data_IF_402620872314
#
_entry.id   IF_402620872314
#
_cell.length_a   1.000
_cell.length_b   1.000
_cell.length_c   1.000
_cell.angle_alpha   90.00
_cell.angle_beta   90.00
_cell.angle_gamma   90.00
#
_symmetry.space_group_name_H-M   'P 1'
#
loop_
_entity.id
_entity.type
_entity.pdbx_description
1 polymer ?
#
# COMPACT_ATOMS: atom_id res chain seq x y z
N UNK A 1 29.80 -4.31 -14.50
CA UNK A 1 31.21 -3.54 -13.89
C UNK A 1 31.00 -3.36 -12.48
N UNK A 2 31.71 -3.64 -11.58
CA UNK A 2 31.36 -3.40 -10.40
C UNK A 2 32.02 -1.86 -9.75
N UNK A 3 31.18 -1.27 -9.29
CA UNK A 3 31.42 0.12 -8.88
C UNK A 3 32.19 0.00 -7.41
N UNK A 4 33.10 1.25 -7.95
CA UNK A 4 33.90 0.86 -6.36
C UNK A 4 33.47 1.66 -5.41
N UNK A 5 33.62 1.20 -4.30
CA UNK A 5 32.42 2.12 -3.07
C UNK A 5 32.93 2.74 -2.64
N UNK A 6 34.07 3.44 -2.59
CA UNK A 6 34.72 4.40 -2.54
C UNK A 6 34.49 5.96 -3.43
N UNK A 7 33.40 5.51 -4.52
CA UNK A 7 32.78 6.15 -5.07
C UNK A 7 31.92 7.55 -4.50
N UNK A 8 31.26 6.48 -3.16
CA UNK A 8 30.29 6.81 -3.08
C UNK A 8 30.68 8.45 -1.57
N UNK A 9 31.46 8.00 -1.15
CA UNK A 9 32.87 8.67 0.04
C UNK A 9 32.17 10.80 -0.13
N UNK A 10 32.07 11.05 -1.21
CA UNK A 10 31.93 12.45 -1.22
C UNK A 10 30.50 12.70 -1.95
N UNK A 11 29.80 11.71 -1.86
CA UNK A 11 28.40 11.83 -2.22
C UNK A 11 27.55 12.52 -1.27
N UNK A 12 27.16 13.89 -1.43
CA UNK A 12 26.28 14.31 -0.38
C UNK A 12 24.54 14.44 -0.54
N UNK A 13 24.42 13.37 0.43
CA UNK A 13 22.60 12.95 -0.08
C UNK A 13 21.89 14.26 0.65
N UNK A 14 20.66 14.28 0.28
CA UNK A 14 19.92 15.46 0.20
C UNK A 14 18.82 14.72 0.91
N UNK A 15 18.34 15.32 2.24
CA UNK A 15 17.19 15.11 2.92
C UNK A 15 15.99 14.97 2.69
N UNK A 16 15.76 15.76 1.45
CA UNK A 16 14.26 15.73 1.04
C UNK A 16 14.45 14.25 0.07
N UNK A 17 15.24 13.54 -0.60
CA UNK A 17 15.39 12.53 -1.10
C UNK A 17 15.46 11.46 -0.59
N UNK A 18 15.84 11.68 0.62
CA UNK A 18 15.73 10.14 2.16
C UNK A 18 14.37 10.80 2.31
N UNK A 19 13.51 11.47 2.80
CA UNK A 19 12.41 11.91 2.78
C UNK A 19 11.16 11.17 2.15
N UNK A 20 11.89 11.63 0.89
CA UNK A 20 10.55 10.93 -0.38
C UNK A 20 10.78 9.71 -0.22
N UNK A 21 11.48 9.04 -0.30
CA UNK A 21 11.80 7.91 -0.51
C UNK A 21 10.90 6.84 1.17
N UNK A 22 11.46 7.72 2.31
CA UNK A 22 10.46 7.36 3.65
C UNK A 22 8.63 7.29 3.31
N UNK A 23 8.60 7.91 2.95
CA UNK A 23 7.11 9.17 2.49
C UNK A 23 6.90 8.01 1.55
N UNK A 24 7.55 7.48 0.23
CA UNK A 24 6.81 6.75 -0.68
C UNK A 24 6.29 5.15 -0.06
N UNK A 25 7.80 4.91 0.77
CA UNK A 25 7.31 3.77 1.67
C UNK A 25 6.10 3.52 2.33
N UNK A 26 5.89 4.65 3.08
CA UNK A 26 4.87 4.56 4.47
C UNK A 26 3.40 4.91 3.51
N UNK A 27 3.29 5.37 2.26
CA UNK A 27 1.98 5.68 1.57
C UNK A 27 1.79 4.48 0.63
N UNK A 28 2.53 3.66 0.03
CA UNK A 28 2.75 2.64 -0.44
C UNK A 28 1.91 1.39 0.29
N UNK A 29 2.68 1.06 1.74
CA UNK A 29 1.99 0.15 2.56
C UNK A 29 1.05 0.67 3.48
N UNK A 30 0.17 2.11 3.46
CA UNK A 30 -0.92 2.15 3.48
C UNK A 30 -0.57 2.62 5.29
N UNK A 31 0.46 2.95 5.67
CA UNK A 31 0.79 3.28 6.89
C UNK A 31 0.64 4.75 7.32
N UNK A 32 -0.67 5.15 7.17
CA UNK A 32 -1.43 6.35 7.27
C UNK A 32 -0.75 7.40 8.58
N UNK A 33 -0.82 6.93 10.08
CA UNK A 33 -0.63 7.68 11.28
C UNK A 33 0.89 7.34 11.57
N UNK A 34 1.55 6.84 10.42
CA UNK A 34 3.19 7.06 10.88
C UNK A 34 3.74 7.98 9.61
N UNK A 35 2.82 7.80 8.92
CA UNK A 35 3.12 9.08 7.45
C UNK A 35 2.40 10.36 8.06
N UNK A 36 1.77 10.40 8.82
CA UNK A 36 1.01 11.97 9.27
C UNK A 36 2.45 12.29 10.40
N UNK A 37 2.82 11.43 11.38
CA UNK A 37 3.58 11.87 12.13
C UNK A 37 5.06 12.06 11.58
N UNK A 38 5.53 11.37 10.71
CA UNK A 38 6.70 11.83 9.96
C UNK A 38 6.57 12.83 9.16
N UNK A 39 5.75 13.57 8.56
CA UNK A 39 5.65 14.20 7.66
C UNK A 39 5.67 15.69 8.63
N UNK A 40 4.80 16.24 10.08
CA UNK A 40 4.88 16.66 11.23
C UNK A 40 5.97 17.09 11.36
N UNK A 41 7.11 15.58 12.04
CA UNK A 41 8.27 15.43 12.56
C UNK A 41 9.23 16.40 11.67
N UNK A 42 9.21 16.15 10.27
CA UNK A 42 10.07 16.45 9.46
C UNK A 42 10.01 17.50 8.80
N UNK A 43 8.87 18.32 9.15
CA UNK A 43 8.50 20.01 8.26
C UNK A 43 8.06 19.84 7.15
N UNK A 44 7.81 18.75 6.74
CA UNK A 44 7.21 18.31 5.44
C UNK A 44 5.79 18.93 4.56
N UNK A 45 5.58 19.63 3.41
CA UNK A 45 3.98 19.80 3.12
C UNK A 45 3.71 18.49 2.86
N UNK A 46 2.37 17.96 3.41
CA UNK A 46 1.62 16.98 3.43
C UNK A 46 1.44 17.05 1.57
N UNK A 47 1.72 15.61 1.10
CA UNK A 47 0.99 16.27 -0.14
C UNK A 47 -0.33 15.58 -0.32
N UNK A 48 -1.14 16.02 -1.08
CA UNK A 48 -2.61 15.76 -0.70
C UNK A 48 -3.31 14.51 -1.37
N UNK A 49 -2.80 14.17 -2.70
CA UNK A 49 -3.17 13.17 -3.52
C UNK A 49 -2.78 11.83 -3.16
N UNK A 50 -1.56 11.43 -2.26
CA UNK A 50 -1.39 10.44 -1.91
C UNK A 50 -2.49 9.54 -0.38
N UNK A 51 -3.13 10.43 -0.19
CA UNK A 51 -4.15 10.41 1.39
C UNK A 51 -5.06 10.23 0.85
N UNK A 52 -6.02 10.35 -0.23
CA UNK A 52 -6.86 9.52 -0.51
C UNK A 52 -7.05 7.83 -1.02
N UNK A 53 -6.01 8.43 -2.20
CA UNK A 53 -5.52 6.61 -2.56
C UNK A 53 -5.23 5.88 -1.73
N UNK A 54 -4.33 6.12 -0.47
CA UNK A 54 -3.63 5.52 0.28
C UNK A 54 -5.12 4.85 1.63
N UNK A 55 -6.24 5.45 1.80
CA UNK A 55 -7.58 5.04 2.31
C UNK A 55 -8.47 4.30 1.44
N UNK A 56 -8.38 4.96 0.38
CA UNK A 56 -8.95 3.80 -0.33
C UNK A 56 -8.30 2.26 -0.39
N UNK A 57 -7.43 2.08 -0.64
CA UNK A 57 -6.22 0.95 -0.60
C UNK A 57 -6.54 0.38 0.91
N UNK A 58 -6.29 1.04 1.79
CA UNK A 58 -6.12 0.42 3.17
C UNK A 58 -7.59 -0.24 3.70
N UNK A 59 -8.79 0.27 3.41
CA UNK A 59 -10.06 0.03 2.98
C UNK A 59 -9.92 -1.42 2.78
N UNK A 60 -9.71 -1.44 1.14
CA UNK A 60 -9.69 -3.36 0.90
C UNK A 60 -8.87 -3.71 1.46
N UNK A 61 -7.46 -3.44 2.33
CA UNK A 61 -6.66 -4.54 2.80
C UNK A 61 -7.46 -4.94 3.93
N UNK A 62 -7.95 -3.73 4.61
CA UNK A 62 -8.57 -3.88 6.18
C UNK A 62 -9.63 -5.49 5.45
N UNK A 63 -10.32 -5.51 4.64
CA UNK A 63 -11.60 -6.67 4.06
C UNK A 63 -10.91 -7.73 3.91
N UNK A 64 -9.91 -7.62 3.67
CA UNK A 64 -8.94 -8.90 3.37
C UNK A 64 -8.31 -9.44 4.43
N UNK A 65 -7.70 -8.18 5.51
CA UNK A 65 -7.12 -8.99 6.65
C UNK A 65 -8.32 -9.61 8.05
N UNK A 66 -9.82 -9.08 8.01
CA UNK A 66 -10.58 -9.15 8.58
C UNK A 66 -11.31 -10.75 7.91
N UNK A 67 -10.90 -11.05 7.21
CA UNK A 67 -11.46 -12.41 6.43
C UNK A 67 -12.81 -11.96 5.82
N UNK A 68 -12.99 -11.00 4.83
CA UNK A 68 -13.76 -10.58 4.29
C UNK A 68 -13.93 -10.17 3.02
N UNK A 69 -13.40 -11.60 2.13
CA UNK A 69 -13.28 -11.18 0.52
C UNK A 69 -13.99 -10.69 -0.16
N UNK A 70 -15.15 -11.40 -0.14
CA UNK A 70 -16.11 -10.63 -1.20
C UNK A 70 -16.42 -9.34 -0.65
N UNK A 71 -16.65 -8.70 0.79
CA UNK A 71 -16.40 -7.17 0.35
C UNK A 71 -14.99 -6.48 0.33
N UNK A 72 -14.01 -7.07 0.43
CA UNK A 72 -12.93 -6.71 -0.97
C UNK A 72 -13.11 -6.42 -2.02
N UNK A 73 -13.82 -7.79 -3.31
CA UNK A 73 -13.80 -7.74 -4.18
C UNK A 73 -14.71 -6.54 -4.38
N UNK A 74 -16.04 -6.18 -4.00
CA UNK A 74 -16.95 -6.06 -3.96
C UNK A 74 -16.55 -4.43 -4.45
N UNK A 75 -15.38 -3.48 -2.93
CA UNK A 75 -14.96 -2.33 -2.94
C UNK A 75 -13.98 -2.06 -3.94
N UNK A 76 -13.21 -3.30 -4.13
CA UNK A 76 -12.29 -3.30 -5.12
C UNK A 76 -12.58 -2.62 -6.44
N UNK A 77 -14.03 -3.22 -7.31
CA UNK A 77 -14.72 -2.92 -8.11
C UNK A 77 -15.51 -2.04 -8.30
N UNK A 78 -15.62 -0.94 -7.42
CA UNK A 78 -16.36 0.03 -6.98
C UNK A 78 -14.89 0.84 -7.03
N UNK A 79 -14.18 1.04 -6.41
CA UNK A 79 -13.52 2.07 -6.60
C UNK A 79 -11.74 2.07 -7.58
N UNK A 80 -11.96 0.64 -8.39
CA UNK A 80 -10.98 0.56 -9.52
C UNK A 80 -11.61 -0.50 -10.37
N UNK A 81 -12.52 0.00 -11.38
CA UNK A 81 -13.68 -0.67 -11.97
C UNK A 81 -12.56 -1.44 -12.90
N UNK A 82 -12.87 -2.61 -13.62
CA UNK A 82 -12.18 -3.93 -14.05
C UNK A 82 -10.64 -3.83 -13.82
N UNK A 83 -10.50 -3.60 -12.99
CA UNK A 83 -9.29 -3.77 -12.51
C UNK A 83 -8.96 -5.85 -11.91
N UNK A 84 -10.24 -6.29 -11.69
CA UNK A 84 -9.91 -7.54 -11.21
C UNK A 84 -10.26 -8.74 -12.39
N UNK A 85 -10.84 -7.48 -13.41
CA UNK A 85 -10.87 -8.18 -14.77
C UNK A 85 -10.21 -8.46 -15.65
N UNK A 86 -9.05 -7.63 -15.38
CA UNK A 86 -7.50 -7.29 -16.44
C UNK A 86 -6.69 -8.08 -15.85
N UNK A 87 -6.73 -8.86 -14.06
CA UNK A 87 -5.96 -9.28 -13.29
C UNK A 87 -7.11 -10.40 -12.53
N UNK A 88 -6.82 -11.37 -13.86
CA UNK A 88 -7.67 -12.28 -12.67
C UNK A 88 -7.19 -13.91 -11.55
N UNK A 89 -5.98 -13.54 -11.81
CA UNK A 89 -4.79 -13.99 -10.91
C UNK A 89 -5.37 -13.22 -9.43
N UNK A 90 -5.01 -12.38 -9.40
CA UNK A 90 -5.36 -11.41 -8.38
C UNK A 90 -7.13 -11.79 -7.84
N UNK A 91 -7.54 -11.63 -9.08
CA UNK A 91 -9.22 -12.41 -9.09
C UNK A 91 -9.51 -13.39 -7.97
N UNK A 92 -8.63 -14.63 -8.47
CA UNK A 92 -8.89 -16.09 -8.11
C UNK A 92 -8.26 -16.07 -6.28
N UNK A 93 -7.33 -15.32 -6.05
CA UNK A 93 -6.60 -15.29 -5.14
C UNK A 93 -7.95 -14.66 -4.10
N UNK A 94 -8.21 -13.66 -4.27
CA UNK A 94 -9.40 -13.15 -3.65
C UNK A 94 -11.00 -14.34 -2.98
N UNK A 95 -11.10 -14.55 -4.44
CA UNK A 95 -12.04 -16.01 -4.38
C UNK A 95 -11.53 -17.00 -3.87
N UNK A 96 -10.49 -17.25 -3.39
CA UNK A 96 -9.51 -18.56 -2.72
C UNK A 96 -9.56 -18.24 -1.39
N UNK A 97 -9.48 -16.86 -1.13
CA UNK A 97 -9.22 -16.49 0.32
C UNK A 97 -10.89 -16.47 0.68
N UNK A 98 -12.11 -15.96 0.19
CA UNK A 98 -13.21 -15.79 0.71
C UNK A 98 -13.65 -17.80 1.07
N UNK A 99 -13.67 -18.33 -0.02
CA UNK A 99 -13.98 -20.14 -0.46
C UNK A 99 -12.93 -20.36 1.32
N UNK A 100 -11.66 -20.04 1.61
CA UNK A 100 -11.05 -20.74 2.65
C UNK A 100 -12.15 -20.07 4.03
N UNK A 101 -12.49 -18.87 4.25
CA UNK A 101 -13.40 -18.12 5.07
C UNK A 101 -14.69 -18.75 5.31
N UNK A 102 -15.29 -19.06 4.14
CA UNK A 102 -16.54 -19.97 4.17
C UNK A 102 -16.19 -21.78 5.05
N UNK A 103 -15.14 -21.88 4.10
CA UNK A 103 -14.78 -23.04 5.21
C UNK A 103 -14.68 -23.13 6.96
N UNK A 104 -13.94 -22.57 6.76
CA UNK A 104 -13.17 -22.03 8.37
C UNK A 104 -14.82 -21.45 9.06
N UNK A 105 -15.25 -20.79 8.83
CA UNK A 105 -16.70 -20.71 9.87
C UNK A 105 -18.16 -21.76 9.64
N UNK A 106 -17.63 -23.03 9.21
CA UNK A 106 -18.41 -23.81 9.88
C UNK A 106 -17.89 -25.17 10.31
N UNK A 107 -16.80 -24.35 11.77
CA UNK A 107 -16.69 -25.35 12.64
C UNK A 107 -17.37 -24.70 13.96
#
# INVERSE_FOLDING_TARGET
>A
MDVDPRNYDHVVINDNDIHSIVLSYLVHNCYKETMESFISSAGMKQPTDYVEDMEKRKRILNFVIEGKGLKAIELTEELAHGLLEKNKDLHFDLLSLHFVELVCSRK
#
